data_IF_487511326305
#
_entry.id   IF_487511326305
#
_cell.length_a   1.000
_cell.length_b   1.000
_cell.length_c   1.000
_cell.angle_alpha   90.00
_cell.angle_beta   90.00
_cell.angle_gamma   90.00
#
_symmetry.space_group_name_H-M   'P 1'
#
loop_
_entity.id
_entity.type
_entity.pdbx_description
1 polymer ?
#
# COMPACT_ATOMS: atom_id res chain seq x y z
N UNK A 1 1.25 12.95 21.42
CA UNK A 1 0.77 11.60 22.15
C UNK A 1 1.30 10.28 22.14
N UNK A 2 2.15 10.76 23.22
CA UNK A 2 2.46 9.12 23.86
C UNK A 2 1.55 8.20 24.78
N UNK A 3 1.16 7.21 23.84
CA UNK A 3 0.20 6.07 24.68
C UNK A 3 0.76 4.62 24.52
N UNK A 4 1.78 4.20 25.40
CA UNK A 4 2.10 3.18 25.66
C UNK A 4 2.74 2.21 24.79
N UNK A 5 3.89 2.81 23.83
CA UNK A 5 4.87 2.77 22.89
C UNK A 5 4.65 3.16 21.73
N UNK A 6 3.25 2.94 21.08
CA UNK A 6 3.06 3.27 19.77
C UNK A 6 2.68 4.37 19.36
N UNK A 7 3.80 5.02 18.58
CA UNK A 7 3.42 5.91 17.46
C UNK A 7 2.66 5.95 16.67
N UNK A 8 1.43 6.85 17.01
CA UNK A 8 0.43 7.23 15.95
C UNK A 8 0.77 8.74 15.43
N UNK A 9 1.45 8.64 14.17
CA UNK A 9 1.29 9.55 13.29
C UNK A 9 0.14 10.05 12.53
N UNK A 10 -0.37 10.80 12.95
CA UNK A 10 -1.40 11.51 12.16
C UNK A 10 -1.33 12.18 10.77
N UNK A 11 -1.17 12.00 9.63
CA UNK A 11 -1.00 12.79 8.20
C UNK A 11 -2.37 13.67 8.55
N UNK A 12 -1.60 15.07 8.21
CA UNK A 12 -2.70 15.72 7.63
C UNK A 12 -3.61 15.69 6.75
N UNK A 13 -4.64 15.09 5.74
CA UNK A 13 -4.92 14.56 4.80
C UNK A 13 -5.04 16.28 4.28
N UNK A 14 -4.15 16.21 2.84
CA UNK A 14 -4.09 16.74 2.04
C UNK A 14 -5.24 16.74 1.69
N UNK A 15 -6.14 18.02 1.40
CA UNK A 15 -7.44 18.39 0.62
C UNK A 15 -7.43 18.07 -0.82
N UNK A 16 -7.84 16.99 -1.71
CA UNK A 16 -8.14 17.72 -2.93
C UNK A 16 -9.53 18.15 -3.33
N UNK A 17 -9.31 18.96 -3.65
CA UNK A 17 -10.69 19.89 -4.54
C UNK A 17 -10.74 18.97 -6.05
N UNK A 18 -12.15 18.26 -5.55
CA UNK A 18 -11.89 17.37 -6.37
C UNK A 18 -13.05 17.65 -7.47
N UNK A 19 -13.41 19.24 -7.19
CA UNK A 19 -14.45 20.40 -7.85
C UNK A 19 -13.62 21.23 -9.10
N UNK A 20 -12.33 21.04 -8.99
CA UNK A 20 -11.78 21.73 -9.75
C UNK A 20 -10.79 21.24 -10.41
N UNK A 21 -11.30 19.47 -10.70
CA UNK A 21 -10.31 18.97 -11.73
C UNK A 21 -11.18 18.52 -13.05
N UNK A 22 -10.12 18.59 -14.04
CA UNK A 22 -10.79 19.00 -15.79
C UNK A 22 -11.77 17.56 -15.63
N UNK A 23 -11.60 16.23 -15.37
CA UNK A 23 -12.09 15.30 -16.00
C UNK A 23 -11.81 14.39 -14.09
N UNK A 24 -12.72 14.25 -13.23
CA UNK A 24 -12.97 14.24 -12.09
C UNK A 24 -12.42 12.51 -11.68
N UNK A 25 -13.47 11.73 -12.38
CA UNK A 25 -12.96 10.37 -12.65
C UNK A 25 -11.97 10.26 -12.70
N UNK A 26 -11.25 10.22 -14.13
CA UNK A 26 -9.92 10.00 -14.24
C UNK A 26 -8.81 10.42 -13.46
N UNK A 27 -9.08 11.13 -13.24
CA UNK A 27 -8.13 12.31 -12.24
C UNK A 27 -8.54 11.63 -10.86
N UNK A 28 -9.24 11.42 -9.88
CA UNK A 28 -9.30 10.57 -8.89
C UNK A 28 -8.76 9.14 -9.33
N UNK A 29 -8.67 8.66 -10.50
CA UNK A 29 -8.21 7.39 -10.25
C UNK A 29 -6.75 7.70 -10.53
N UNK A 30 -6.04 8.40 -11.17
CA UNK A 30 -4.48 8.72 -11.07
C UNK A 30 -3.85 9.14 -9.95
N UNK A 31 -4.74 9.37 -8.98
CA UNK A 31 -4.71 10.15 -7.80
C UNK A 31 -4.62 8.93 -6.88
N UNK A 32 -5.62 7.76 -6.84
CA UNK A 32 -5.73 6.97 -6.12
C UNK A 32 -4.64 5.80 -6.73
N UNK A 33 -4.00 5.42 -7.70
CA UNK A 33 -3.32 4.35 -8.09
C UNK A 33 -1.64 5.34 -7.94
N UNK A 34 -1.54 6.33 -7.87
CA UNK A 34 -0.01 6.75 -7.38
C UNK A 34 0.84 6.53 -5.92
N UNK A 35 -0.55 6.17 -4.84
CA UNK A 35 -0.11 5.26 -3.98
C UNK A 35 0.51 4.09 -4.06
N UNK A 36 -0.48 2.92 -4.38
CA UNK A 36 0.09 1.98 -4.68
C UNK A 36 1.40 1.42 -5.33
N UNK A 37 1.58 3.01 -6.36
CA UNK A 37 2.39 2.80 -7.21
C UNK A 37 3.71 3.29 -6.53
N UNK A 38 3.71 4.49 -5.81
CA UNK A 38 4.71 4.80 -4.79
C UNK A 38 5.52 3.51 -4.07
N UNK A 39 4.76 3.11 -3.47
CA UNK A 39 4.91 1.96 -2.78
C UNK A 39 5.96 0.69 -3.76
N UNK A 40 4.75 0.56 -4.72
CA UNK A 40 5.82 -0.25 -5.82
C UNK A 40 7.09 -0.05 -6.44
N UNK A 41 7.38 1.17 -6.64
CA UNK A 41 8.66 1.85 -7.05
C UNK A 41 9.52 1.79 -5.37
N UNK A 42 9.42 2.07 -4.52
CA UNK A 42 10.04 1.65 -3.35
C UNK A 42 10.26 0.62 -2.77
N UNK A 43 9.39 -0.53 -3.30
CA UNK A 43 9.40 -1.76 -2.99
C UNK A 43 10.95 -2.37 -3.74
N UNK A 44 11.24 -1.99 -4.75
CA UNK A 44 11.71 -2.29 -6.24
C UNK A 44 12.82 -1.89 -6.00
N UNK A 45 12.99 0.01 -5.03
CA UNK A 45 14.47 0.12 -4.75
C UNK A 45 14.94 -0.38 -3.89
N UNK A 46 14.33 -1.25 -2.91
CA UNK A 46 14.54 -1.73 -1.74
C UNK A 46 15.46 -3.23 -2.03
N UNK A 47 14.57 -3.83 -3.21
CA UNK A 47 15.17 -4.81 -3.33
C UNK A 47 16.53 -4.71 -4.28
N UNK A 48 16.53 -3.54 -4.91
CA UNK A 48 17.99 -3.91 -5.74
C UNK A 48 19.35 -3.58 -4.75
N UNK A 49 18.35 -2.97 -3.61
CA UNK A 49 19.77 -2.31 -2.37
C UNK A 49 20.04 -3.83 -1.90
N UNK A 50 18.86 -4.67 -1.56
CA UNK A 50 19.42 -6.21 -1.03
C UNK A 50 20.22 -6.78 -2.32
N UNK A 51 19.97 -6.56 -3.38
CA UNK A 51 20.89 -7.77 -4.85
C UNK A 51 22.19 -6.98 -4.58
N UNK A 52 22.59 -5.78 -4.42
CA UNK A 52 23.90 -5.05 -4.25
C UNK A 52 24.17 -5.78 -3.23
N UNK A 53 23.34 -5.75 -1.67
CA UNK A 53 24.10 -6.01 -0.51
C UNK A 53 24.38 -7.56 -0.50
N UNK A 54 23.79 -8.43 -1.29
CA UNK A 54 23.77 -9.70 -1.23
C UNK A 54 25.21 -10.73 -2.62
N UNK A 55 25.15 -9.59 -3.58
CA UNK A 55 26.34 -9.76 -4.72
C UNK A 55 27.65 -9.51 -3.81
N UNK A 56 27.74 -8.29 -2.60
CA UNK A 56 28.61 -8.25 -2.15
C UNK A 56 28.79 -8.40 -0.81
N UNK A 57 28.85 -9.80 0.03
CA UNK A 57 28.75 -9.87 0.86
C UNK A 57 29.77 -9.78 1.99
N UNK A 58 31.01 -10.03 1.65
CA UNK A 58 32.25 -9.37 2.24
C UNK A 58 32.47 -7.87 2.58
N UNK A 59 31.61 -6.90 2.04
CA UNK A 59 31.29 -5.17 2.91
C UNK A 59 30.71 -5.33 4.16
N UNK A 60 31.37 -4.88 5.27
CA UNK A 60 31.10 -4.24 5.91
C UNK A 60 29.33 -3.94 6.50
N UNK A 61 28.84 -3.15 5.64
CA UNK A 61 27.89 -3.04 5.30
C UNK A 61 26.59 -4.16 4.57
N UNK A 62 27.21 -5.11 4.40
CA UNK A 62 26.32 -5.90 3.71
C UNK A 62 25.16 -6.23 4.08
N UNK A 63 25.48 -7.22 5.74
CA UNK A 63 24.71 -7.51 6.47
C UNK A 63 23.14 -6.88 6.99
N UNK A 64 24.05 -5.17 7.93
CA UNK A 64 22.77 -4.77 7.89
C UNK A 64 21.84 -4.05 6.82
N UNK A 65 22.22 -3.93 5.76
CA UNK A 65 21.73 -3.44 4.67
C UNK A 65 21.32 -4.45 4.28
N UNK A 66 21.30 -6.05 4.10
CA UNK A 66 19.92 -6.82 4.12
C UNK A 66 19.17 -7.09 4.90
N UNK A 67 19.18 -6.54 5.75
CA UNK A 67 18.24 -6.60 7.19
C UNK A 67 17.21 -5.63 6.98
N UNK A 68 17.99 -4.19 6.28
CA UNK A 68 17.18 -2.76 6.21
C UNK A 68 16.49 -3.21 5.01
N UNK A 69 16.79 -3.74 3.82
CA UNK A 69 16.17 -3.57 2.19
C UNK A 69 15.28 -5.11 2.71
N UNK A 70 15.39 -5.92 3.47
CA UNK A 70 13.91 -6.75 3.56
C UNK A 70 12.99 -6.26 4.16
N UNK A 71 13.23 -5.43 5.26
CA UNK A 71 12.26 -4.95 6.06
C UNK A 71 11.72 -3.82 5.27
N UNK A 72 12.70 -3.42 4.25
CA UNK A 72 11.54 -2.00 3.12
C UNK A 72 11.32 -2.86 1.77
N UNK A 73 11.52 -4.07 1.86
CA UNK A 73 10.59 -4.39 0.73
C UNK A 73 9.59 -5.31 1.29
N UNK A 74 9.25 -5.72 2.51
CA UNK A 74 7.74 -6.30 3.35
C UNK A 74 7.04 -5.54 3.56
N UNK A 75 7.38 -4.14 4.32
CA UNK A 75 6.24 -3.06 4.52
C UNK A 75 5.96 -2.21 3.01
N UNK A 76 6.50 -1.99 1.96
CA UNK A 76 6.22 -1.45 1.30
C UNK A 76 5.41 -2.62 0.12
N UNK A 77 5.54 -3.51 0.12
CA UNK A 77 4.15 -4.76 -0.51
C UNK A 77 3.46 -4.59 0.44
N UNK A 78 3.42 -5.28 1.58
CA UNK A 78 2.31 -5.04 2.71
C UNK A 78 1.34 -3.68 2.56
N UNK A 79 1.76 -2.44 2.80
CA UNK A 79 1.13 -1.41 2.37
C UNK A 79 0.63 -0.83 0.85
N UNK A 80 1.31 -1.50 -0.22
CA UNK A 80 0.47 -1.58 -1.76
C UNK A 80 -0.23 -2.47 -1.64
N UNK A 81 -0.43 -3.64 -0.81
CA UNK A 81 -1.64 -4.85 -1.61
C UNK A 81 -2.52 -4.17 -0.68
N UNK A 82 -2.62 -3.40 1.15
CA UNK A 82 -3.51 -2.81 1.76
C UNK A 82 -4.28 -1.73 0.93
N UNK A 83 -3.41 -0.85 0.08
CA UNK A 83 -3.80 0.15 -0.52
C UNK A 83 -4.72 -0.04 -1.56
N UNK A 84 -5.09 -1.01 -2.15
CA UNK A 84 -5.53 -1.71 -3.70
C UNK A 84 -6.56 -2.54 -3.18
N UNK A 85 -6.62 -3.09 -1.33
CA UNK A 85 -8.11 -3.42 -1.10
C UNK A 85 -9.44 -2.54 -2.23
N UNK A 86 -10.02 -2.48 -2.33
CA UNK A 86 -11.52 -1.85 -3.39
C UNK A 86 -12.24 -1.81 -1.29
N UNK A 87 -11.83 -1.46 -0.44
CA UNK A 87 -12.40 -0.68 0.81
C UNK A 87 -11.99 0.87 0.82
N UNK A 88 -13.52 1.60 0.83
CA UNK A 88 -12.89 3.18 1.09
C UNK A 88 -12.50 3.13 2.65
N UNK A 89 -11.96 3.77 2.93
CA UNK A 89 -10.99 4.69 2.13
C UNK A 89 -9.60 4.73 1.64
N UNK A 90 -9.45 3.65 2.14
CA UNK A 90 -8.22 3.13 1.14
C UNK A 90 -8.33 3.50 -0.48
N UNK A 91 -7.15 3.58 -1.34
CA UNK A 91 -6.83 4.02 -2.47
C UNK A 91 -7.55 2.99 -3.79
N UNK A 92 -7.66 1.69 -3.33
CA UNK A 92 -8.44 0.65 -4.03
C UNK A 92 -10.16 0.98 -3.89
N UNK A 93 -10.24 1.48 -3.01
CA UNK A 93 -11.57 2.06 -2.76
C UNK A 93 -12.03 3.53 -3.68
N UNK A 94 -11.18 4.10 -3.99
CA UNK A 94 -11.52 5.23 -4.73
C UNK A 94 -11.25 4.90 -6.08
N UNK A 95 -10.03 3.95 -6.42
CA UNK A 95 -10.35 3.40 -7.72
C UNK A 95 -11.19 2.40 -8.36
N UNK A 96 -12.04 1.70 -7.33
CA UNK A 96 -13.07 1.15 -7.70
C UNK A 96 -14.63 2.26 -7.97
N UNK A 97 -14.54 3.44 -7.48
CA UNK A 97 -15.54 4.26 -6.91
C UNK A 97 -15.08 5.15 -8.48
N UNK A 98 -14.05 4.70 -8.77
CA UNK A 98 -13.59 5.94 -10.54
C UNK A 98 -14.20 4.74 -11.29
N UNK A 99 -13.88 3.11 -11.75
CA UNK A 99 -14.33 3.04 -12.55
C UNK A 99 -15.57 2.27 -12.25
N UNK A 100 -16.27 2.19 -11.40
CA UNK A 100 -17.54 1.87 -11.58
C UNK A 100 -18.81 3.14 -11.80
N UNK A 101 -19.63 2.33 -12.66
CA UNK A 101 -20.93 2.78 -12.82
C UNK A 101 -21.47 3.98 -11.88
N UNK A 102 -22.68 5.12 -12.22
CA UNK A 102 -22.84 6.55 -11.12
C UNK A 102 -23.81 5.28 -10.04
N UNK A 103 -24.31 4.46 -10.16
CA UNK A 103 -25.12 3.78 -9.05
C UNK A 103 -24.81 2.82 -8.29
N UNK A 104 -23.24 2.60 -8.54
CA UNK A 104 -22.81 1.51 -7.97
C UNK A 104 -21.36 1.94 -6.98
N UNK A 105 -21.20 3.40 -7.48
CA UNK A 105 -19.77 4.27 -7.18
C UNK A 105 -20.44 4.97 -6.38
N UNK A 106 -21.84 5.27 -5.66
CA UNK A 106 -22.45 6.31 -4.82
C UNK A 106 -22.82 5.11 -3.93
N UNK A 107 -23.27 3.77 -4.09
CA UNK A 107 -23.18 2.92 -2.84
C UNK A 107 -21.88 2.66 -2.22
N UNK A 108 -21.20 2.40 -2.80
CA UNK A 108 -19.90 2.21 -2.41
C UNK A 108 -19.13 3.67 -1.63
N UNK A 109 -19.29 4.63 -1.96
CA UNK A 109 -18.79 5.95 -1.49
C UNK A 109 -19.87 6.09 0.00
N UNK A 110 -20.84 5.83 -0.12
CA UNK A 110 -21.62 5.54 1.41
C UNK A 110 -20.49 4.91 2.52
N UNK A 111 -20.41 3.43 2.51
CA UNK A 111 -19.15 2.82 3.00
C UNK A 111 -18.23 4.21 4.00
N UNK A 112 -17.86 4.94 2.71
CA UNK A 112 -16.47 5.52 3.35
C UNK A 112 -16.43 5.86 5.08
N UNK A 113 -17.30 6.68 5.53
CA UNK A 113 -17.15 7.46 6.66
C UNK A 113 -17.07 5.79 8.19
N UNK A 114 -17.47 4.45 7.14
CA UNK A 114 -17.54 3.09 8.25
C UNK A 114 -16.42 2.26 8.00
N UNK A 115 -15.63 3.09 6.80
CA UNK A 115 -14.63 2.05 6.24
C UNK A 115 -13.19 2.11 7.26
N UNK A 116 -12.71 2.78 7.83
CA UNK A 116 -12.18 3.31 8.60
C UNK A 116 -12.35 1.72 10.16
N UNK A 117 -13.45 1.98 10.89
CA UNK A 117 -13.95 1.11 11.30
C UNK A 117 -13.79 -0.17 11.08
N UNK A 118 -14.30 -0.65 9.66
CA UNK A 118 -14.32 -1.77 8.87
C UNK A 118 -12.90 -2.09 8.92
N UNK A 119 -11.52 -1.27 8.90
CA UNK A 119 -10.09 -1.39 8.34
C UNK A 119 -10.35 -2.25 9.82
N UNK A 120 -10.04 -1.43 11.30
CA UNK A 120 -9.59 -1.70 12.35
C UNK A 120 -10.34 -2.95 12.91
N UNK A 121 -11.75 -3.28 12.51
CA UNK A 121 -12.41 -4.64 12.92
C UNK A 121 -11.57 -6.09 11.96
N UNK A 122 -11.52 -5.74 10.41
CA UNK A 122 -10.88 -6.55 9.75
C UNK A 122 -9.19 -6.67 10.60
N UNK A 123 -8.50 -6.02 11.18
CA UNK A 123 -7.00 -5.74 11.45
C UNK A 123 -6.87 -6.81 12.91
N UNK A 124 -7.69 -6.39 13.68
CA UNK A 124 -7.70 -6.86 14.94
C UNK A 124 -8.22 -8.81 14.64
N UNK A 125 -9.00 -8.66 13.69
CA UNK A 125 -9.30 -10.55 13.12
C UNK A 125 -8.47 -10.71 12.32
N UNK A 126 -8.32 -12.12 12.49
CA UNK A 126 -7.14 -13.15 10.69
C UNK A 126 -7.67 -12.81 9.81
N UNK A 127 -8.76 -11.96 9.69
CA UNK A 127 -9.25 -12.10 8.16
C UNK A 127 -8.74 -11.06 7.15
N UNK A 128 -8.13 -10.21 7.38
CA UNK A 128 -7.31 -9.37 6.73
C UNK A 128 -5.97 -9.87 6.66
N UNK A 129 -5.34 -11.01 7.23
CA UNK A 129 -4.13 -11.61 6.82
C UNK A 129 -4.52 -12.48 5.82
N UNK A 130 -5.33 -13.49 5.88
CA UNK A 130 -5.92 -14.30 5.04
C UNK A 130 -6.01 -13.75 3.47
N UNK A 131 -6.56 -12.50 3.83
CA UNK A 131 -6.88 -11.90 2.46
C UNK A 131 -5.29 -11.45 1.43
N UNK A 132 -4.52 -10.64 1.98
CA UNK A 132 -3.71 -10.16 2.22
C UNK A 132 -2.01 -11.23 1.65
N UNK A 133 -2.32 -12.10 2.86
CA UNK A 133 -1.32 -12.91 2.27
C UNK A 133 -1.02 -13.32 1.10
N UNK A 134 -1.73 -14.04 0.55
CA UNK A 134 -2.57 -14.70 -1.13
C UNK A 134 -1.50 -13.63 -2.11
N UNK A 135 -1.53 -11.96 -2.03
CA UNK A 135 -1.31 -11.28 -2.78
C UNK A 135 -0.06 -10.67 -2.41
N UNK A 136 0.56 -10.49 -0.61
CA UNK A 136 1.64 -10.15 -0.68
C UNK A 136 2.54 -11.62 -0.85
N UNK A 137 2.22 -12.38 -0.62
CA UNK A 137 3.36 -13.50 -1.44
C UNK A 137 3.52 -13.67 -2.94
N UNK A 138 2.19 -13.50 -3.68
CA UNK A 138 2.82 -13.28 -5.30
C UNK A 138 4.09 -12.20 -5.63
N UNK A 139 3.59 -10.88 -5.03
CA UNK A 139 4.59 -9.85 -5.30
C UNK A 139 5.94 -10.11 -4.80
N UNK A 140 5.82 -10.62 -3.34
CA UNK A 140 7.04 -11.24 -2.83
C UNK A 140 7.56 -12.30 -4.04
N UNK A 141 6.79 -12.95 -4.65
CA UNK A 141 7.52 -13.97 -5.91
C UNK A 141 8.08 -13.53 -7.14
N UNK A 142 7.01 -12.82 -7.85
CA UNK A 142 7.31 -11.53 -8.37
C UNK A 142 8.90 -10.73 -8.32
N UNK A 143 8.65 -10.44 -7.25
CA UNK A 143 10.16 -9.19 -6.93
C UNK A 143 11.27 -10.84 -6.80
N UNK A 144 11.53 -11.88 -6.07
CA UNK A 144 12.64 -12.89 -6.31
C UNK A 144 12.63 -13.49 -7.93
N UNK A 145 12.06 -13.52 -8.54
CA UNK A 145 12.18 -13.98 -9.82
C UNK A 145 12.63 -12.82 -10.94
N UNK A 146 12.48 -11.43 -10.59
CA UNK A 146 13.05 -10.58 -11.05
C UNK A 146 14.35 -10.26 -10.48
N UNK A 147 14.56 -10.51 -9.13
CA UNK A 147 16.15 -9.73 -9.03
C UNK A 147 17.10 -11.31 -8.64
N UNK A 148 16.43 -12.25 -8.97
CA UNK A 148 16.60 -13.30 -8.49
C UNK A 148 17.10 -13.65 -7.35
N UNK A 149 16.74 -13.24 -6.13
CA UNK A 149 16.77 -13.22 -4.65
C UNK A 149 15.85 -14.04 -4.18
#
# INVERSE_FOLDING_TARGET
LMLGGILFGWAKPVPVNFSALRRPKQDMLWVAVAGPASNLVMALGWALLYKMAWLNPDNYFAEPLLGMAGIGIKINIVLMVLNLLPLPPLDGGRVAVSMLPHRQAYQLSRIEPYGMFILIFLAITPVLGWILMPLVSLMYQLLSLLFGI
#
